data_IF_081295893161
#
_entry.id   IF_081295893161
#
_cell.length_a   1.000
_cell.length_b   1.000
_cell.length_c   1.000
_cell.angle_alpha   90.00
_cell.angle_beta   90.00
_cell.angle_gamma   90.00
#
_symmetry.space_group_name_H-M   'P 1'
#
loop_
_entity.id
_entity.type
_entity.pdbx_description
1 polymer ?
#
# COMPACT_ATOMS: atom_id res chain seq x y z
N UNK A 1 9.67 4.89 -14.77
CA UNK A 1 9.00 4.20 -15.40
C UNK A 1 7.51 4.14 -14.70
N UNK A 2 6.32 4.07 -15.82
CA UNK A 2 5.27 4.50 -15.88
C UNK A 2 4.73 2.88 -14.73
N UNK A 3 3.42 3.30 -14.37
CA UNK A 3 2.96 1.81 -13.50
C UNK A 3 2.75 0.89 -14.34
N UNK A 4 3.05 -0.37 -14.38
CA UNK A 4 2.73 -1.62 -14.98
C UNK A 4 1.48 -1.94 -15.77
N UNK A 5 0.26 -1.12 -14.98
CA UNK A 5 -0.91 -1.10 -16.02
C UNK A 5 -0.94 0.40 -16.37
N UNK A 6 0.19 0.64 -17.84
CA UNK A 6 0.15 1.71 -18.43
C UNK A 6 -1.10 2.09 -19.16
N UNK A 7 -1.90 3.19 -19.06
CA UNK A 7 -3.16 3.08 -20.32
C UNK A 7 -4.36 2.56 -19.32
N UNK A 8 -4.25 1.86 -18.59
CA UNK A 8 -5.30 1.94 -17.39
C UNK A 8 -5.41 2.59 -15.90
N UNK A 9 -6.93 2.81 -16.00
CA UNK A 9 -7.02 4.09 -15.23
C UNK A 9 -7.90 3.13 -13.79
N UNK A 10 -6.93 3.21 -12.54
CA UNK A 10 -7.60 2.72 -11.19
C UNK A 10 -8.35 3.51 -10.59
N UNK A 11 -9.43 3.20 -9.99
CA UNK A 11 -9.98 4.54 -8.66
C UNK A 11 -8.83 5.02 -8.21
N UNK A 12 -7.99 4.17 -7.45
CA UNK A 12 -6.82 4.63 -6.29
C UNK A 12 -5.48 4.07 -6.65
N UNK A 13 -4.71 4.97 -6.19
CA UNK A 13 -3.23 4.05 -6.32
C UNK A 13 -2.39 4.57 -5.25
N UNK A 14 -2.05 3.61 -4.11
CA UNK A 14 -1.95 4.22 -2.74
C UNK A 14 -0.10 3.81 -3.25
N UNK A 15 0.34 4.94 -2.29
CA UNK A 15 1.41 5.24 -2.61
C UNK A 15 2.44 4.84 -1.52
N UNK A 16 2.88 4.22 -1.40
CA UNK A 16 3.68 3.65 -0.10
C UNK A 16 3.08 2.41 0.80
N UNK A 17 3.46 1.22 0.86
CA UNK A 17 3.25 0.21 1.81
C UNK A 17 3.24 -0.01 3.05
N UNK A 18 3.24 1.24 4.30
CA UNK A 18 3.34 1.11 4.85
C UNK A 18 1.77 0.71 5.88
N UNK A 19 1.91 0.67 7.23
CA UNK A 19 0.38 0.60 8.10
C UNK A 19 -0.88 1.77 7.29
N UNK A 20 -0.43 2.33 7.17
CA UNK A 20 -1.99 3.22 6.50
C UNK A 20 -2.21 2.94 4.91
N UNK A 21 -0.99 2.80 4.52
CA UNK A 21 -1.11 2.42 3.01
C UNK A 21 -2.02 0.83 2.49
N UNK A 22 -1.28 0.03 4.02
CA UNK A 22 -1.84 -1.20 3.73
C UNK A 22 -3.26 -0.83 4.12
N UNK A 23 -3.61 -0.82 5.52
CA UNK A 23 -4.93 -0.54 5.52
C UNK A 23 -6.20 0.08 4.39
N UNK A 24 -5.55 1.51 3.87
CA UNK A 24 -7.10 1.98 3.29
C UNK A 24 -6.61 1.18 1.79
N UNK A 25 -5.78 0.47 1.82
CA UNK A 25 -5.89 -0.63 0.38
C UNK A 25 -6.81 -1.50 0.30
N UNK A 26 -6.52 -2.14 1.73
CA UNK A 26 -7.83 -3.66 2.67
C UNK A 26 -9.45 -2.98 2.14
N UNK A 27 -9.58 -1.46 2.58
CA UNK A 27 -10.81 -1.23 2.48
C UNK A 27 -11.81 -0.73 1.37
N UNK A 28 -10.26 0.03 0.75
CA UNK A 28 -10.50 0.42 -0.53
C UNK A 28 -11.14 -1.35 -1.41
N UNK A 29 -10.62 -2.70 -1.13
CA UNK A 29 -11.05 -3.24 -2.20
C UNK A 29 -12.34 -4.04 -1.44
N UNK A 30 -12.29 -3.88 0.11
CA UNK A 30 -13.77 -4.36 0.79
C UNK A 30 -14.89 -3.33 -0.35
N UNK A 31 -14.63 -2.20 -0.28
CA UNK A 31 -15.82 -1.12 -0.88
C UNK A 31 -15.50 -1.16 -2.90
N UNK A 32 -14.97 -2.82 -3.09
CA UNK A 32 -14.99 -2.73 -4.51
C UNK A 32 -14.20 -1.37 -5.25
N UNK A 33 -13.27 -1.08 -5.12
CA UNK A 33 -12.12 0.18 -5.81
C UNK A 33 -11.49 -0.36 -6.67
N UNK A 34 -10.81 -0.31 -7.28
CA UNK A 34 -10.25 -0.79 -8.21
C UNK A 34 -8.56 0.12 -7.68
N UNK A 35 -7.75 -0.58 -6.84
CA UNK A 35 -6.62 -0.36 -6.11
C UNK A 35 -5.18 -1.15 -6.58
N UNK A 36 -4.46 -0.29 -6.58
CA UNK A 36 -2.89 -1.00 -6.19
C UNK A 36 -2.06 0.07 -5.58
N UNK A 37 -1.13 -0.85 -4.91
CA UNK A 37 -0.28 -0.07 -3.95
C UNK A 37 1.18 -0.19 -4.63
N UNK A 38 1.88 1.06 -4.49
CA UNK A 38 3.02 1.21 -5.09
C UNK A 38 4.50 1.32 -3.90
N UNK A 39 5.04 0.35 -4.06
CA UNK A 39 5.72 0.11 -2.24
C UNK A 39 6.76 0.26 -2.76
N UNK A 40 8.35 0.90 -2.53
CA UNK A 40 10.03 0.98 -2.83
C UNK A 40 10.64 0.11 -1.52
N UNK A 41 9.81 -0.53 -0.79
CA UNK A 41 9.67 -1.28 0.41
C UNK A 41 10.93 -0.86 1.47
N UNK A 42 10.63 0.55 1.38
CA UNK A 42 11.41 1.41 2.85
C UNK A 42 10.25 2.08 3.66
N UNK A 43 8.96 1.12 4.06
CA UNK A 43 8.31 1.51 5.52
C UNK A 43 9.66 1.61 6.47
N UNK A 44 9.11 2.93 7.52
CA UNK A 44 9.80 2.97 8.90
C UNK A 44 9.02 1.83 9.74
N UNK A 45 8.41 1.31 9.47
CA UNK A 45 7.44 0.02 10.66
C UNK A 45 8.23 -1.30 10.65
N UNK A 46 8.83 -1.54 9.54
CA UNK A 46 10.15 -2.42 9.13
C UNK A 46 10.91 -2.24 10.46
N UNK A 47 11.40 -1.24 11.00
CA UNK A 47 12.77 -1.04 11.62
C UNK A 47 12.34 -1.43 13.26
N UNK A 48 10.70 -0.96 13.65
CA UNK A 48 10.17 -1.22 14.49
C UNK A 48 10.45 -2.36 15.82
N UNK A 49 11.42 -2.77 16.73
CA UNK A 49 11.26 -4.20 16.95
C UNK A 49 10.25 -4.65 17.60
N UNK A 50 9.24 -3.82 17.88
CA UNK A 50 8.20 -3.94 19.11
C UNK A 50 7.39 -2.84 19.12
N UNK A 51 6.00 -3.02 18.22
CA UNK A 51 4.33 -2.02 18.45
C UNK A 51 3.64 -2.50 19.68
N UNK A 52 3.71 -1.85 20.45
CA UNK A 52 2.52 -2.13 21.01
C UNK A 52 1.62 -1.52 21.76
N UNK A 53 1.17 -0.52 20.23
CA UNK A 53 -0.04 0.43 20.88
C UNK A 53 -0.98 0.24 19.13
N UNK A 54 -0.40 -0.88 18.64
CA UNK A 54 -1.72 -1.93 17.65
C UNK A 54 -2.38 -2.39 18.05
N UNK A 55 -3.91 -2.09 17.94
CA UNK A 55 -4.82 -2.70 18.19
C UNK A 55 -4.92 -4.05 17.84
N UNK A 56 -5.62 -5.04 18.61
CA UNK A 56 -5.33 -6.64 18.25
C UNK A 56 -3.94 -7.21 18.51
N UNK A 57 -2.94 -6.71 19.16
CA UNK A 57 -1.80 -7.21 19.40
C UNK A 57 -1.45 -6.80 21.29
N UNK A 58 -2.18 -7.14 22.19
CA UNK A 58 -1.51 -6.70 23.53
C UNK A 58 -0.52 -6.85 23.91
N UNK A 59 0.26 -7.67 23.77
CA UNK A 59 1.87 -8.56 23.76
C UNK A 59 2.34 -7.28 23.26
N UNK A 60 2.24 -6.69 22.13
CA UNK A 60 3.07 -5.79 21.46
C UNK A 60 3.49 -6.85 20.01
N UNK A 61 3.77 -6.63 18.88
CA UNK A 61 4.10 -6.78 17.57
C UNK A 61 5.34 -6.38 17.11
N UNK A 62 6.07 -7.04 16.12
CA UNK A 62 7.32 -6.65 15.48
C UNK A 62 7.31 -5.83 14.21
N UNK A 63 7.42 -5.03 13.85
CA UNK A 63 6.69 -4.37 13.26
C UNK A 63 6.63 -4.70 11.53
N UNK A 64 7.87 -5.91 11.40
CA UNK A 64 7.92 -6.37 10.28
C UNK A 64 6.92 -7.72 10.22
N UNK A 65 6.57 -8.16 10.91
CA UNK A 65 5.24 -9.29 11.95
C UNK A 65 4.18 -8.42 11.15
N UNK A 66 4.10 -7.14 11.82
CA UNK A 66 2.68 -6.64 11.74
C UNK A 66 2.23 -6.20 9.49
N UNK A 67 3.89 -5.52 9.74
CA UNK A 67 3.38 -5.68 7.97
C UNK A 67 2.95 -6.62 6.96
N UNK A 68 4.00 -7.77 7.16
CA UNK A 68 3.93 -8.73 6.67
C UNK A 68 2.24 -9.52 6.40
N UNK A 69 1.74 -9.08 8.00
CA UNK A 69 0.12 -9.92 8.03
C UNK A 69 -0.75 -8.66 7.59
N UNK A 70 -0.81 -7.57 7.30
CA UNK A 70 -1.63 -6.09 7.02
C UNK A 70 -1.22 -7.01 5.39
N UNK A 71 -0.23 -6.63 4.95
CA UNK A 71 0.13 -6.84 3.27
C UNK A 71 -0.96 -8.62 3.03
N UNK A 72 -0.74 -9.51 3.98
CA UNK A 72 -0.97 -10.65 3.33
C UNK A 72 -2.98 -10.60 3.57
N UNK A 73 -3.28 -9.47 3.87
CA UNK A 73 -5.02 -9.13 4.30
C UNK A 73 -5.05 -8.49 3.20
N UNK A 74 -4.48 -7.61 2.74
CA UNK A 74 -5.12 -6.92 1.42
C UNK A 74 -4.63 -7.81 0.25
N UNK A 75 -4.04 -8.56 0.33
CA UNK A 75 -3.76 -9.40 -0.93
C UNK A 75 -4.94 -9.81 -0.80
N UNK A 76 -5.74 -10.65 0.26
CA UNK A 76 -6.95 -11.45 0.21
C UNK A 76 -7.88 -10.95 -0.13
N UNK A 77 -8.17 -9.36 -0.16
CA UNK A 77 -9.22 -8.38 -0.95
C UNK A 77 -8.94 -8.16 -2.48
N UNK A 78 -7.65 -8.57 -2.82
CA UNK A 78 -7.54 -8.55 -4.33
C UNK A 78 -6.20 -7.72 -4.76
N UNK A 79 -6.01 -6.95 -3.67
CA UNK A 79 -5.12 -5.40 -3.99
C UNK A 79 -3.78 -6.13 -4.79
N UNK A 80 -3.35 -5.50 -5.19
CA UNK A 80 -1.81 -5.38 -6.60
C UNK A 80 -0.91 -4.82 -5.76
N UNK A 81 0.27 -5.31 -5.89
CA UNK A 81 1.31 -4.63 -5.15
C UNK A 81 2.49 -4.54 -6.45
N UNK A 82 3.59 -3.43 -6.16
CA UNK A 82 4.32 -3.42 -7.38
C UNK A 82 5.27 -2.34 -6.73
N UNK A 83 6.62 -3.31 -6.92
CA UNK A 83 7.98 -2.74 -6.14
C UNK A 83 8.39 -1.81 -6.79
N UNK A 84 7.76 -0.34 -7.21
CA UNK A 84 8.34 0.27 -7.50
C UNK A 84 8.61 1.64 -6.91
N UNK A 85 9.63 2.98 -7.16
CA UNK A 85 9.71 3.83 -6.65
C UNK A 85 8.96 5.07 -7.18
N UNK A 86 7.53 5.77 -6.48
CA UNK A 86 7.45 6.75 -7.44
C UNK A 86 7.97 8.31 -7.23
N UNK A 87 8.80 8.92 -8.29
CA UNK A 87 9.41 9.95 -8.19
C UNK A 87 8.11 11.11 -8.66
N UNK A 88 7.20 10.96 -9.56
CA UNK A 88 6.59 11.83 -9.95
C UNK A 88 4.93 11.79 -10.09
N UNK A 89 4.26 12.57 -9.45
CA UNK A 89 3.20 12.46 -9.58
C UNK A 89 2.54 13.72 -10.33
N UNK A 90 1.71 13.78 -11.36
CA UNK A 90 1.04 14.80 -12.10
C UNK A 90 -0.15 14.58 -12.32
N UNK A 91 -0.93 16.36 -12.31
CA UNK A 91 -2.27 16.34 -12.75
C UNK A 91 -2.58 16.07 -14.46
N UNK A 92 -3.45 15.43 -15.21
CA UNK A 92 -3.65 15.39 -16.30
C UNK A 92 -5.21 15.30 -16.41
N UNK A 93 -5.97 15.76 -17.25
CA UNK A 93 -7.03 15.75 -17.76
C UNK A 93 -8.20 15.62 -16.69
N UNK A 94 -7.75 15.39 -15.16
CA UNK A 94 -8.63 15.47 -14.30
C UNK A 94 -8.30 13.83 -13.91
N UNK A 95 -7.60 13.64 -14.21
CA UNK A 95 -6.41 12.46 -13.76
C UNK A 95 -4.81 12.24 -12.99
N UNK A 96 -4.65 11.58 -12.28
CA UNK A 96 -3.41 11.70 -11.93
C UNK A 96 -2.34 10.58 -11.99
N UNK A 97 -1.29 11.18 -13.11
CA UNK A 97 -0.45 10.27 -13.68
C UNK A 97 0.90 10.25 -12.36
N UNK A 98 0.74 8.86 -12.39
CA UNK A 98 2.12 8.83 -11.90
C UNK A 98 3.72 7.77 -12.39
N UNK A 99 4.87 8.16 -12.31
CA UNK A 99 5.56 7.41 -12.99
C UNK A 99 6.82 7.40 -11.97
N UNK A 100 7.95 6.71 -11.85
CA UNK A 100 9.24 5.69 -11.08
C UNK A 100 10.00 5.85 -12.18
#
# INVERSE_FOLDING_TARGET
MTVPQQGQCLDVVVVGGGPAGLTASTYLRRFHRSCRVLDAGHSRARWIPESNNCPGFPDGVAGEVLLQRMRRQAESFGTGFDAVRVECIERQDGRFVLSA
#
